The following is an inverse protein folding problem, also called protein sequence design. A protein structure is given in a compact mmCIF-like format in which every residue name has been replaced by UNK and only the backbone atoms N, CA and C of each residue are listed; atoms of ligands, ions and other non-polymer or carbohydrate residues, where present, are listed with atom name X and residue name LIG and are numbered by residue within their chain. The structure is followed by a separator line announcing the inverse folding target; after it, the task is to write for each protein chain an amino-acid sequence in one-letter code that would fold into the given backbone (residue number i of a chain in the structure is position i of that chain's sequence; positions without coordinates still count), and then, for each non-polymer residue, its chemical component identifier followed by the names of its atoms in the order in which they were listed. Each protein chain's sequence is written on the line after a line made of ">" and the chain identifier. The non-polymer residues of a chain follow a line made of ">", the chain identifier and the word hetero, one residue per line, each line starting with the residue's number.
data_IF_529926802398
#
_entry.id   IF_529926802398
#
_cell.length_a   1.000
_cell.length_b   1.000
_cell.length_c   1.000
_cell.angle_alpha   90.00
_cell.angle_beta   90.00
_cell.angle_gamma   90.00
#
_symmetry.space_group_name_H-M   'P 1'
#
loop_
_entity.id
_entity.type
_entity.pdbx_description
1 polymer ?
#
# COMPACT_ATOMS: atom_id res chain seq x y z
N UNK A 1 33.16 -21.05 -5.50
CA UNK A 1 33.81 -20.40 -6.91
C UNK A 1 32.45 -19.38 -7.43
N UNK A 2 31.82 -18.92 -7.25
CA UNK A 2 30.93 -17.55 -8.74
C UNK A 2 30.44 -16.77 -7.89
N UNK A 3 30.53 -15.39 -8.22
CA UNK A 3 30.45 -13.92 -8.39
C UNK A 3 29.25 -13.86 -7.50
N UNK A 4 28.80 -12.96 -6.18
CA UNK A 4 29.44 -11.36 -6.04
C UNK A 4 29.08 -10.71 -6.76
N UNK A 5 28.22 -9.69 -6.48
CA UNK A 5 27.60 -8.40 -7.03
C UNK A 5 26.50 -7.29 -7.25
N UNK A 6 26.10 -6.86 -6.06
CA UNK A 6 25.50 -5.29 -6.34
C UNK A 6 24.99 -4.72 -5.50
N UNK A 7 25.82 -4.13 -4.72
CA UNK A 7 25.05 -2.43 -3.75
C UNK A 7 25.95 -1.59 -4.50
N UNK A 8 25.87 -0.84 -5.25
CA UNK A 8 26.79 0.81 -5.41
C UNK A 8 25.56 2.00 -4.45
N UNK A 9 26.55 2.49 -4.14
CA UNK A 9 26.36 3.49 -3.03
C UNK A 9 26.10 4.91 -4.07
N UNK A 10 24.94 5.67 -3.41
CA UNK A 10 24.67 6.73 -3.44
C UNK A 10 25.64 8.11 -2.94
N UNK A 11 26.15 9.14 -3.81
CA UNK A 11 26.66 9.82 -2.94
C UNK A 11 25.95 10.73 -2.95
N UNK A 12 25.81 12.31 -1.82
CA UNK A 12 25.36 13.26 -1.89
C UNK A 12 25.77 14.15 -3.15
N UNK A 13 24.82 15.06 -3.66
CA UNK A 13 25.16 16.70 -4.20
C UNK A 13 23.63 17.14 -4.54
N UNK A 14 22.74 17.80 -3.97
CA UNK A 14 21.79 18.02 -4.45
C UNK A 14 22.08 20.04 -4.79
N UNK A 15 22.68 20.12 -6.41
CA UNK A 15 22.31 21.28 -6.95
C UNK A 15 20.94 21.67 -7.47
N UNK A 16 20.07 22.89 -7.06
CA UNK A 16 18.78 23.13 -7.93
C UNK A 16 19.37 24.12 -8.73
N UNK A 17 18.70 23.25 -9.99
CA UNK A 17 18.18 24.06 -11.22
C UNK A 17 17.60 24.34 -12.09
N UNK A 18 17.64 25.42 -12.26
CA UNK A 18 16.26 26.12 -12.42
C UNK A 18 15.12 25.12 -13.01
N UNK A 19 13.65 25.39 -13.88
CA UNK A 19 12.89 24.67 -14.07
C UNK A 19 12.76 24.85 -15.62
N UNK A 20 13.16 23.68 -16.51
CA UNK A 20 13.09 23.65 -17.86
C UNK A 20 11.51 23.53 -18.45
N UNK A 21 11.53 24.77 -18.61
CA UNK A 21 9.73 24.70 -19.09
C UNK A 21 10.12 23.97 -20.93
N UNK A 22 8.76 23.19 -21.25
CA UNK A 22 8.57 22.69 -22.78
C UNK A 22 9.51 22.06 -22.94
N UNK A 23 9.51 20.65 -22.70
CA UNK A 23 10.38 19.62 -23.83
C UNK A 23 9.18 18.99 -24.70
N UNK A 24 9.58 19.64 -25.94
CA UNK A 24 8.56 19.77 -26.97
C UNK A 24 8.51 17.57 -27.03
N UNK A 25 6.83 17.27 -26.62
CA UNK A 25 6.56 16.25 -26.64
C UNK A 25 6.91 15.04 -27.58
N UNK A 26 7.91 14.28 -28.00
CA UNK A 26 8.14 13.50 -28.98
C UNK A 26 7.23 12.36 -29.07
N UNK A 27 6.30 12.34 -29.99
CA UNK A 27 5.29 10.98 -30.19
C UNK A 27 6.14 9.69 -29.68
N UNK A 28 6.36 8.87 -29.02
CA UNK A 28 6.51 7.42 -28.69
C UNK A 28 6.21 6.57 -29.40
N UNK A 29 7.06 5.79 -30.46
CA UNK A 29 6.38 4.86 -30.88
C UNK A 29 5.73 4.08 -30.11
N UNK A 30 4.71 3.21 -30.27
CA UNK A 30 3.34 2.32 -29.90
C UNK A 30 4.41 1.53 -29.41
N UNK A 31 4.62 1.57 -28.06
CA UNK A 31 5.21 0.15 -27.18
C UNK A 31 4.29 -0.68 -27.23
N UNK A 32 5.07 -2.04 -28.03
CA UNK A 32 4.83 -3.50 -28.28
C UNK A 32 3.86 -3.84 -27.13
N UNK A 33 3.34 -4.62 -26.97
CA UNK A 33 1.90 -5.34 -26.18
C UNK A 33 3.22 -5.77 -25.25
N UNK A 34 2.67 -5.45 -24.13
CA UNK A 34 3.90 -6.40 -22.75
C UNK A 34 3.64 -7.27 -23.37
N UNK A 35 4.43 -8.47 -22.93
CA UNK A 35 3.87 -9.96 -22.21
C UNK A 35 3.41 -10.50 -21.52
N UNK A 36 2.28 -10.92 -21.41
CA UNK A 36 1.43 -11.16 -20.16
C UNK A 36 1.36 -12.06 -19.46
N UNK A 37 1.81 -11.82 -18.34
CA UNK A 37 2.36 -12.53 -16.76
C UNK A 37 1.36 -13.57 -16.59
N UNK A 38 2.05 -14.87 -16.93
CA UNK A 38 1.41 -16.01 -16.11
C UNK A 38 1.12 -16.14 -14.89
N UNK A 39 0.59 -15.35 -14.68
CA UNK A 39 -0.01 -15.98 -12.93
C UNK A 39 0.64 -16.97 -12.21
N UNK A 40 -0.49 -18.17 -12.92
CA UNK A 40 -0.81 -19.55 -12.51
C UNK A 40 0.69 -20.35 -12.15
N UNK A 41 1.61 -19.91 -13.39
CA UNK A 41 3.40 -20.41 -13.01
C UNK A 41 3.39 -19.39 -11.57
N UNK A 42 3.46 -18.35 -11.66
CA UNK A 42 4.17 -17.67 -10.09
C UNK A 42 3.60 -18.17 -9.35
N UNK A 43 2.20 -18.53 -9.09
CA UNK A 43 1.44 -18.85 -7.51
C UNK A 43 2.21 -20.46 -7.67
N UNK A 44 2.16 -20.82 -8.15
CA UNK A 44 3.13 -22.71 -8.47
C UNK A 44 4.77 -22.26 -7.65
N UNK A 45 5.12 -21.32 -8.32
CA UNK A 45 7.09 -21.50 -8.25
C UNK A 45 7.20 -20.67 -6.34
N UNK A 46 7.33 -21.42 -5.44
CA UNK A 46 7.35 -20.33 -4.11
C UNK A 46 8.51 -19.54 -4.53
N UNK A 47 9.62 -20.01 -5.20
CA UNK A 47 11.14 -19.13 -5.16
C UNK A 47 10.87 -17.70 -6.06
N UNK A 48 9.76 -17.75 -6.76
CA UNK A 48 9.03 -16.67 -7.46
C UNK A 48 8.44 -15.56 -6.66
N UNK A 49 7.43 -16.74 -5.98
CA UNK A 49 6.16 -15.66 -5.51
C UNK A 49 6.80 -15.19 -3.77
N UNK A 50 7.90 -15.70 -3.01
CA UNK A 50 8.75 -14.87 -1.94
C UNK A 50 9.43 -13.66 -2.29
N UNK A 51 10.02 -13.41 -3.52
CA UNK A 51 10.51 -12.20 -3.70
C UNK A 51 9.56 -10.87 -4.33
N UNK A 52 8.26 -11.54 -4.74
CA UNK A 52 7.44 -10.43 -5.00
C UNK A 52 5.96 -9.88 -3.75
N UNK A 53 5.87 -10.98 -3.19
CA UNK A 53 5.60 -10.52 -1.88
C UNK A 53 6.27 -9.40 -0.95
N UNK A 54 7.81 -9.67 -0.75
CA UNK A 54 8.67 -8.48 0.28
C UNK A 54 8.79 -7.60 -1.20
N UNK A 55 8.72 -7.45 -2.29
CA UNK A 55 8.58 -6.63 -3.23
C UNK A 55 7.54 -5.39 -2.82
N UNK A 56 5.71 -6.17 -2.83
CA UNK A 56 4.97 -5.39 -2.35
C UNK A 56 4.81 -4.43 -1.02
N UNK A 57 5.41 -5.31 -0.18
CA UNK A 57 5.69 -4.62 1.32
C UNK A 57 6.52 -3.40 1.30
N UNK A 58 7.55 -3.43 0.76
CA UNK A 58 8.84 -2.76 0.43
C UNK A 58 8.22 -1.97 -0.11
N UNK A 59 7.45 -1.90 -1.60
CA UNK A 59 6.75 -0.90 -2.38
C UNK A 59 5.64 0.49 -1.68
N UNK A 60 5.19 -0.91 -0.50
CA UNK A 60 3.63 -0.48 0.07
C UNK A 60 4.41 0.79 1.08
N UNK A 61 5.49 0.46 2.07
CA UNK A 61 6.16 0.90 3.33
C UNK A 61 6.46 2.36 2.54
N UNK A 62 7.51 2.35 1.42
CA UNK A 62 8.00 3.31 0.60
C UNK A 62 7.07 4.41 0.54
N UNK A 63 5.62 4.16 0.03
CA UNK A 63 4.56 4.97 -0.50
C UNK A 63 3.78 5.13 0.96
N UNK A 64 3.84 4.43 2.13
CA UNK A 64 3.47 4.89 3.68
C UNK A 64 4.33 5.43 4.32
N UNK A 65 5.77 5.72 4.24
CA UNK A 65 6.49 6.66 4.74
C UNK A 65 6.85 7.90 3.70
N UNK A 66 6.06 8.06 2.84
CA UNK A 66 6.10 8.93 1.80
C UNK A 66 5.05 9.88 2.19
N UNK A 67 4.07 9.52 2.84
CA UNK A 67 2.99 9.97 2.81
C UNK A 67 3.50 11.24 3.84
N UNK A 68 2.59 12.63 3.14
CA UNK A 68 3.37 14.04 3.98
C UNK A 68 2.93 14.08 5.47
N UNK A 69 1.60 13.32 5.82
CA UNK A 69 1.54 13.52 7.16
C UNK A 69 2.00 12.22 8.31
N UNK A 70 2.50 11.56 8.06
CA UNK A 70 3.31 10.30 8.30
C UNK A 70 4.64 11.06 8.47
N UNK A 71 5.65 11.78 7.70
CA UNK A 71 6.56 12.37 7.74
C UNK A 71 7.07 13.51 8.37
N UNK A 72 5.71 13.85 8.92
CA UNK A 72 5.39 15.60 9.73
C UNK A 72 4.71 15.28 10.76
N UNK A 73 3.80 13.67 11.85
CA UNK A 73 3.47 13.32 12.00
C UNK A 73 3.79 14.43 13.77
N UNK A 74 4.74 14.20 14.21
CA UNK A 74 5.43 15.23 15.64
C UNK A 74 5.35 16.81 15.33
N UNK A 75 5.30 16.92 14.07
CA UNK A 75 4.87 19.20 13.41
C UNK A 75 3.86 18.92 14.00
N UNK A 76 2.77 17.70 13.48
CA UNK A 76 1.23 17.68 13.62
C UNK A 76 0.96 18.11 15.48
N UNK A 77 1.69 16.83 15.82
CA UNK A 77 1.14 16.68 17.48
C UNK A 77 1.89 18.34 18.15
N UNK A 78 3.23 18.46 17.50
CA UNK A 78 3.21 19.56 18.65
C UNK A 78 2.51 20.93 17.83
N UNK A 79 1.78 20.75 16.99
CA UNK A 79 0.94 22.01 16.38
C UNK A 79 -0.38 21.67 17.16
N UNK A 80 -0.85 20.60 17.40
CA UNK A 80 -2.27 20.56 18.22
C UNK A 80 -1.71 20.76 19.95
N UNK A 81 -0.58 20.26 20.37
CA UNK A 81 0.04 20.66 21.76
C UNK A 81 -0.15 22.74 21.79
N UNK A 82 1.02 23.26 21.04
CA UNK A 82 0.54 24.57 20.98
C UNK A 82 -0.76 24.87 21.33
N UNK A 83 -1.86 24.79 20.51
CA UNK A 83 -2.67 24.74 20.32
C UNK A 83 -3.90 24.82 21.18
N UNK A 84 -3.83 23.75 22.30
CA UNK A 84 -4.23 23.28 23.50
C UNK A 84 -4.12 24.10 24.66
N UNK A 85 -2.14 24.74 24.42
CA UNK A 85 -2.43 25.78 25.64
C UNK A 85 -2.31 26.76 25.21
N UNK A 86 -3.15 27.14 24.31
CA UNK A 86 -3.45 28.65 23.52
C UNK A 86 -2.04 29.43 23.62
N UNK A 87 -1.20 28.95 22.78
CA UNK A 87 0.48 29.72 22.59
C UNK A 87 -0.14 30.31 21.14
N UNK A 88 -0.88 29.81 20.16
CA UNK A 88 -1.40 29.80 18.54
C UNK A 88 -3.02 30.56 18.94
N UNK A 89 -2.97 31.25 17.94
CA UNK A 89 -4.31 31.80 17.48
C UNK A 89 -5.07 30.61 16.51
N UNK A 90 -6.40 31.00 16.46
CA UNK A 90 -6.91 29.99 15.47
C UNK A 90 -6.88 30.44 14.07
N UNK A 91 -6.13 31.50 13.66
CA UNK A 91 -5.82 31.76 12.30
C UNK A 91 -3.98 30.63 11.72
N UNK A 92 -3.67 31.19 12.32
CA UNK A 92 -2.40 31.06 12.82
C UNK A 92 -2.45 29.01 13.00
N UNK A 93 -3.17 28.51 14.03
CA UNK A 93 -3.41 27.35 13.14
C UNK A 93 -4.00 26.72 12.26
N UNK A 94 -5.02 27.36 12.07
CA UNK A 94 -5.51 26.99 10.68
C UNK A 94 -4.49 27.13 8.94
N UNK A 95 -3.62 28.15 9.21
CA UNK A 95 -2.28 28.18 8.46
C UNK A 95 -1.75 27.25 8.48
N UNK A 96 -1.17 26.83 9.88
CA UNK A 96 0.05 25.87 9.87
C UNK A 96 -0.88 24.28 9.37
N UNK A 97 -1.94 24.48 9.93
CA UNK A 97 -2.42 23.18 8.87
C UNK A 97 -2.89 23.07 7.97
N UNK A 98 -3.10 23.87 7.19
CA UNK A 98 -3.49 23.89 5.80
C UNK A 98 -2.82 22.93 4.71
N UNK A 99 -1.54 22.81 4.97
CA UNK A 99 -0.46 21.56 4.06
C UNK A 99 -1.31 20.49 4.33
N UNK A 100 -0.87 19.75 5.76
CA UNK A 100 -1.99 18.30 5.61
C UNK A 100 -3.21 18.07 5.34
N UNK A 101 -3.98 19.31 5.51
CA UNK A 101 -5.51 19.37 4.44
C UNK A 101 -5.45 19.13 3.11
N UNK A 102 -4.33 19.63 2.42
CA UNK A 102 -4.56 19.85 0.73
C UNK A 102 -3.83 18.18 0.26
N UNK A 103 -2.73 17.92 1.63
CA UNK A 103 -2.20 16.37 1.16
C UNK A 103 -3.20 14.99 1.51
N UNK A 104 -4.33 15.44 2.21
CA UNK A 104 -5.29 14.10 3.30
C UNK A 104 -5.29 13.44 2.15
N UNK A 105 -6.43 13.82 1.16
CA UNK A 105 -6.53 12.82 -0.36
C UNK A 105 -5.25 11.47 -0.78
N UNK A 106 -4.30 12.67 -0.89
CA UNK A 106 -3.29 11.92 -1.25
C UNK A 106 -2.49 11.00 -0.21
N UNK A 107 -2.25 11.11 0.86
CA UNK A 107 -1.86 10.86 1.91
C UNK A 107 -3.15 9.34 2.48
N UNK A 108 -3.97 9.38 2.47
CA UNK A 108 -5.21 8.54 2.75
C UNK A 108 -4.79 7.21 1.38
N UNK A 109 -4.90 7.90 0.45
CA UNK A 109 -4.37 6.72 -0.61
C UNK A 109 -3.07 6.12 -0.62
N UNK A 110 -1.99 6.70 -0.10
CA UNK A 110 -0.90 6.18 0.11
C UNK A 110 -0.71 5.05 1.28
N UNK A 111 -1.48 5.61 2.30
CA UNK A 111 -1.50 4.80 3.51
C UNK A 111 -2.34 3.36 2.97
N UNK A 112 -3.59 3.59 2.05
CA UNK A 112 -4.51 2.56 1.45
C UNK A 112 -3.18 1.70 0.68
N UNK A 113 -2.66 1.96 -0.09
CA UNK A 113 -1.66 1.74 -0.94
C UNK A 113 -0.52 0.22 -0.28
N UNK A 114 -0.23 0.73 1.27
CA UNK A 114 0.44 0.01 1.87
C UNK A 114 -0.11 -1.25 2.51
N UNK A 115 -1.36 -0.91 3.25
CA UNK A 115 -2.08 -2.14 3.28
C UNK A 115 -3.03 -2.64 3.07
N UNK A 116 -3.03 -2.23 1.62
CA UNK A 116 -3.68 -3.26 0.43
C UNK A 116 -2.50 -4.02 -0.35
N UNK A 117 -1.23 -3.78 -0.37
CA UNK A 117 0.08 -4.57 -0.78
C UNK A 117 0.38 -5.21 0.28
N UNK A 118 0.19 -4.86 1.71
CA UNK A 118 0.67 -5.96 2.76
C UNK A 118 -0.33 -7.11 2.89
N UNK A 119 -1.67 -6.48 3.00
CA UNK A 119 -2.62 -7.66 2.28
C UNK A 119 -2.56 -8.67 1.86
N UNK A 120 -2.49 -8.18 0.83
CA UNK A 120 -2.02 -9.43 -0.68
C UNK A 120 -0.70 -10.39 -0.50
N UNK A 121 0.54 -9.67 -0.12
CA UNK A 121 1.59 -10.26 0.26
C UNK A 121 1.10 -11.58 1.18
N UNK A 122 0.92 -10.88 2.27
CA UNK A 122 0.55 -12.29 3.41
C UNK A 122 -0.57 -13.02 2.80
N UNK A 123 -1.47 -13.04 2.31
CA UNK A 123 -2.72 -13.99 1.13
C UNK A 123 -1.21 -14.76 -0.04
N UNK A 124 -0.88 -14.24 -0.52
CA UNK A 124 0.02 -14.42 -1.72
C UNK A 124 1.05 -15.63 -0.70
N UNK A 125 1.88 -15.34 0.84
CA UNK A 125 2.97 -16.36 1.67
C UNK A 125 1.93 -17.48 1.70
N UNK A 126 0.72 -17.47 1.73
CA UNK A 126 -0.25 -18.19 2.14
C UNK A 126 -0.98 -18.92 1.65
N UNK A 127 -0.70 -19.27 0.11
CA UNK A 127 -1.26 -19.97 -1.28
C UNK A 127 -2.20 -18.86 -1.78
N UNK A 128 -2.75 -18.15 -0.96
CA UNK A 128 -3.95 -18.00 -1.62
C UNK A 128 -4.18 -16.59 -2.87
N UNK A 129 -5.19 -16.76 -4.01
CA UNK A 129 -5.27 -16.36 -5.02
C UNK A 129 -6.01 -15.13 -4.69
N UNK A 130 -4.95 -13.93 -5.31
CA UNK A 130 -5.41 -12.46 -4.99
C UNK A 130 -5.85 -12.39 -6.71
N UNK A 131 -5.66 -12.55 -7.32
CA UNK A 131 -5.90 -12.04 -8.85
C UNK A 131 -7.82 -12.53 -9.18
N UNK A 132 -7.80 -11.57 -9.59
CA UNK A 132 -9.53 -12.01 -10.04
C UNK A 132 -9.72 -12.75 -11.30
N UNK A 133 -10.79 -13.93 -11.16
CA UNK A 133 -11.25 -14.48 -12.68
C UNK A 133 -11.74 -13.99 -13.80
N UNK A 134 -11.56 -13.99 -14.58
CA UNK A 134 -12.07 -13.61 -16.14
C UNK A 134 -13.15 -14.36 -17.08
N UNK A 135 -12.98 -15.06 -16.78
CA UNK A 135 -13.59 -16.33 -17.68
C UNK A 135 -15.37 -16.49 -17.13
N UNK A 136 -16.16 -16.50 -17.56
CA UNK A 136 -17.40 -16.51 -17.59
C UNK A 136 -17.78 -17.79 -16.48
N UNK A 137 -16.84 -18.87 -17.12
CA UNK A 137 -17.33 -20.29 -16.04
C UNK A 137 -16.86 -19.79 -15.27
N UNK A 138 -15.81 -19.53 -14.36
CA UNK A 138 -15.36 -18.93 -13.40
C UNK A 138 -15.75 -17.73 -12.12
N UNK A 139 -16.86 -17.54 -12.79
CA UNK A 139 -17.99 -16.50 -11.93
C UNK A 139 -18.44 -16.88 -10.45
N UNK A 140 -18.69 -18.61 -10.88
CA UNK A 140 -18.61 -18.63 -9.26
C UNK A 140 -17.79 -19.17 -8.40
N UNK A 141 -16.69 -18.73 -8.72
CA UNK A 141 -15.43 -19.12 -7.81
C UNK A 141 -14.73 -17.50 -7.83
N UNK A 142 -15.00 -16.63 -8.68
CA UNK A 142 -14.87 -15.13 -8.38
C UNK A 142 -16.27 -14.78 -7.62
N UNK A 143 -17.29 -15.07 -7.39
CA UNK A 143 -17.95 -14.61 -6.38
C UNK A 143 -17.87 -15.21 -5.07
N UNK A 144 -17.05 -16.30 -4.55
CA UNK A 144 -16.86 -16.97 -3.60
C UNK A 144 -15.53 -16.05 -3.02
N UNK A 145 -14.47 -15.57 -3.97
CA UNK A 145 -13.43 -15.10 -3.75
C UNK A 145 -13.80 -13.92 -3.03
N UNK A 146 -14.61 -13.08 -3.48
CA UNK A 146 -15.48 -11.92 -3.38
C UNK A 146 -15.55 -12.18 -1.58
N UNK A 147 -16.16 -13.28 -1.03
CA UNK A 147 -16.40 -13.78 0.21
C UNK A 147 -15.71 -13.76 1.09
N UNK A 148 -14.58 -15.24 0.33
CA UNK A 148 -13.16 -15.36 1.03
C UNK A 148 -12.22 -15.82 0.62
N UNK A 149 -10.89 -16.17 1.17
CA UNK A 149 -9.88 -16.56 0.11
C UNK A 149 -9.74 -17.56 -0.35
N UNK A 150 -9.06 -17.64 -1.71
CA UNK A 150 -9.19 -19.14 -2.43
C UNK A 150 -7.42 -19.48 -2.60
N UNK A 151 -7.55 -20.71 -2.06
CA UNK A 151 -6.06 -21.25 -1.91
C UNK A 151 -5.51 -21.74 -3.22
N UNK A 152 -4.56 -21.56 -4.13
CA UNK A 152 -4.11 -21.74 -5.41
C UNK A 152 -4.06 -23.37 -6.14
N UNK A 153 -4.79 -24.62 -5.24
CA UNK A 153 -4.67 -25.53 -5.39
C UNK A 153 -6.01 -25.64 -6.28
N UNK A 154 -6.84 -24.86 -6.35
CA UNK A 154 -8.15 -24.42 -7.32
C UNK A 154 -7.44 -24.32 -8.97
N UNK A 155 -6.30 -23.98 -8.86
CA UNK A 155 -6.08 -23.33 -10.55
C UNK A 155 -5.83 -25.05 -11.04
N UNK A 156 -5.38 -26.10 -10.45
CA UNK A 156 -5.31 -27.42 -11.02
C UNK A 156 -6.64 -27.94 -10.95
N UNK A 157 -7.37 -27.85 -9.67
CA UNK A 157 -8.67 -28.90 -9.29
C UNK A 157 -9.80 -28.14 -10.59
N UNK A 158 -9.66 -26.84 -11.01
CA UNK A 158 -10.08 -26.22 -11.70
C UNK A 158 -9.80 -26.18 -13.45
N UNK A 159 -8.67 -26.80 -13.57
CA UNK A 159 -7.68 -26.72 -15.01
C UNK A 159 -7.92 -25.34 -15.64
N UNK A 160 -8.04 -24.18 -14.28
CA UNK A 160 -7.95 -22.75 -14.83
C UNK A 160 -6.50 -22.82 -15.63
N UNK A 161 -6.99 -22.02 -17.08
CA UNK A 161 -6.31 -21.42 -17.82
C UNK A 161 -5.49 -19.87 -17.61
N UNK A 162 -4.14 -19.82 -18.20
CA UNK A 162 -3.79 -18.43 -17.43
C UNK A 162 -4.52 -17.34 -18.33
N UNK A 163 -5.14 -17.31 -19.48
CA UNK A 163 -6.06 -16.30 -19.80
C UNK A 163 -6.92 -16.21 -19.02
N UNK A 164 -7.38 -17.09 -17.99
CA UNK A 164 -8.47 -16.96 -17.19
C UNK A 164 -8.38 -16.34 -15.96
N UNK A 165 -7.45 -15.66 -15.42
CA UNK A 165 -6.92 -14.69 -14.52
C UNK A 165 -6.51 -13.68 -15.17
N UNK A 166 -6.59 -12.39 -14.42
CA UNK A 166 -6.75 -11.38 -14.69
C UNK A 166 -5.27 -10.76 -14.08
N UNK A 167 -4.77 -9.50 -14.61
CA UNK A 167 -4.07 -8.58 -13.73
C UNK A 167 -4.66 -7.53 -12.64
N UNK A 168 -5.92 -7.81 -12.80
CA UNK A 168 -6.65 -6.82 -11.17
C UNK A 168 -6.65 -8.05 -10.47
N UNK A 169 -6.60 -7.53 -9.51
CA UNK A 169 -6.29 -7.95 -8.15
C UNK A 169 -7.84 -8.08 -6.95
N UNK A 170 -8.16 -8.68 -5.95
CA UNK A 170 -8.97 -8.31 -5.07
C UNK A 170 -8.63 -6.96 -4.20
N UNK A 171 -9.95 -6.18 -4.27
CA UNK A 171 -9.35 -4.67 -3.55
C UNK A 171 -9.20 -4.64 -2.59
N UNK A 172 -8.87 -3.54 -1.50
CA UNK A 172 -9.04 -3.23 0.06
C UNK A 172 -10.12 -3.63 0.88
N UNK A 173 -11.12 -3.62 0.39
CA UNK A 173 -12.34 -3.11 0.91
C UNK A 173 -12.85 -5.23 1.02
N UNK A 174 -12.34 -6.13 -0.03
CA UNK A 174 -12.87 -7.18 0.58
C UNK A 174 -11.92 -8.35 1.15
N UNK A 175 -10.37 -7.59 1.64
CA UNK A 175 -9.63 -8.35 2.49
C UNK A 175 -9.72 -7.49 3.85
N UNK A 176 -10.69 -6.54 3.71
CA UNK A 176 -10.85 -5.88 5.29
C UNK A 176 -11.99 -6.81 5.77
N UNK A 177 -13.14 -8.15 5.70
CA UNK A 177 -13.58 -8.45 5.66
C UNK A 177 -13.44 -9.81 6.71
N UNK A 178 -14.27 -10.03 7.66
CA UNK A 178 -13.51 -11.23 8.89
C UNK A 178 -13.58 -12.27 8.22
N UNK A 179 -13.41 -12.92 7.25
CA UNK A 179 -13.02 -14.05 6.53
C UNK A 179 -11.73 -13.77 6.11
N UNK A 180 -11.44 -12.55 5.24
CA UNK A 180 -10.07 -12.49 4.84
C UNK A 180 -8.87 -12.57 6.22
N UNK A 181 -9.55 -11.58 7.01
CA UNK A 181 -8.54 -11.40 8.37
C UNK A 181 -8.25 -12.32 9.40
N UNK A 182 -9.31 -13.83 9.16
CA UNK A 182 -8.67 -14.71 9.80
C UNK A 182 -7.63 -15.62 9.24
N UNK A 183 -7.06 -15.02 8.11
CA UNK A 183 -5.56 -15.32 7.48
C UNK A 183 -4.84 -14.29 7.57
N UNK A 184 -5.11 -12.28 7.33
CA UNK A 184 -4.03 -11.72 7.72
C UNK A 184 -3.96 -11.10 8.67
N UNK A 185 -4.91 -11.46 9.79
CA UNK A 185 -4.65 -11.19 10.87
C UNK A 185 -4.35 -9.48 11.54
N UNK A 186 -5.08 -8.80 10.74
CA UNK A 186 -4.44 -7.36 11.65
C UNK A 186 -4.81 -7.06 12.86
N UNK A 187 -4.21 -6.77 13.81
CA UNK A 187 -4.61 -5.90 15.02
C UNK A 187 -6.21 -5.40 14.79
N UNK A 188 -6.94 -5.58 15.62
CA UNK A 188 -8.52 -5.10 15.40
C UNK A 188 -8.18 -3.70 15.78
N UNK A 189 -7.35 -2.82 16.28
CA UNK A 189 -7.09 -1.32 16.46
C UNK A 189 -6.75 -0.94 14.95
N UNK A 190 -5.60 -1.14 14.77
CA UNK A 190 -5.10 -1.10 13.27
C UNK A 190 -6.18 -1.56 11.89
N UNK A 191 -6.87 -2.52 11.83
CA UNK A 191 -7.92 -2.92 10.89
C UNK A 191 -9.15 -1.81 11.32
N UNK A 192 -9.78 -1.86 12.34
CA UNK A 192 -10.42 -0.39 12.79
C UNK A 192 -10.02 0.90 12.03
N UNK A 193 -8.44 1.31 12.40
CA UNK A 193 -8.13 2.59 11.32
C UNK A 193 -8.09 2.52 10.15
N UNK A 194 -7.71 1.57 9.55
CA UNK A 194 -7.33 1.09 8.17
C UNK A 194 -9.09 1.48 7.34
N UNK A 195 -10.51 0.49 8.18
CA UNK A 195 -11.69 0.89 7.68
C UNK A 195 -11.74 2.33 7.61
N UNK A 196 -11.35 2.75 8.65
CA UNK A 196 -12.39 4.34 8.48
C UNK A 196 -11.87 5.08 7.65
N UNK A 197 -10.29 4.89 6.97
CA UNK A 197 -9.59 5.55 6.34
C UNK A 197 -10.03 5.46 4.57
N UNK A 198 -10.30 3.72 4.46
CA UNK A 198 -11.07 3.39 3.34
C UNK A 198 -12.48 3.52 2.95
N UNK A 199 -13.14 3.97 4.01
CA UNK A 199 -14.40 4.75 3.64
C UNK A 199 -14.32 5.77 3.46
N UNK A 200 -13.64 6.82 4.31
CA UNK A 200 -13.26 8.13 3.68
C UNK A 200 -13.07 8.33 2.18
N UNK A 201 -12.00 7.81 1.91
CA UNK A 201 -11.51 8.20 0.71
C UNK A 201 -12.82 7.63 -0.50
N UNK A 202 -13.52 6.38 0.09
CA UNK A 202 -14.61 6.07 -0.96
C UNK A 202 -16.00 7.21 -0.87
N UNK A 203 -16.15 8.04 0.20
CA UNK A 203 -16.95 9.09 0.36
C UNK A 203 -16.59 10.21 -0.16
N UNK A 204 -15.36 10.43 -0.85
CA UNK A 204 -14.47 11.33 -0.97
C UNK A 204 -15.58 12.25 -1.75
N UNK A 205 -16.00 11.51 -2.73
CA UNK A 205 -17.12 12.48 -4.26
C UNK A 205 -18.64 12.73 -3.71
N UNK A 206 -18.23 12.64 -2.50
CA UNK A 206 -19.50 13.59 -1.74
C UNK A 206 -19.62 14.07 -0.58
N UNK A 207 -18.08 14.75 -0.42
CA UNK A 207 -17.66 15.87 0.18
C UNK A 207 -17.87 17.18 -0.22
N UNK A 208 -18.68 17.93 0.16
CA UNK A 208 -18.54 19.30 -0.73
C UNK A 208 -17.61 20.09 -0.04
N UNK A 209 -16.70 20.02 0.71
CA UNK A 209 -16.05 20.64 1.63
C UNK A 209 -14.93 19.62 2.20
N UNK A 210 -13.11 19.99 2.03
CA UNK A 210 -12.30 19.29 2.65
C UNK A 210 -11.85 19.90 3.98
N UNK A 211 -13.07 19.44 5.13
CA UNK A 211 -12.66 19.35 6.28
C UNK A 211 -12.06 18.43 7.03
N UNK A 212 -11.09 18.57 7.22
CA UNK A 212 -9.76 17.12 7.66
C UNK A 212 -9.78 17.81 9.18
N UNK A 213 -10.76 16.92 9.85
CA UNK A 213 -10.81 17.20 11.29
C UNK A 213 -9.24 16.34 11.91
N UNK A 214 -8.07 17.46 11.80
CA UNK A 214 -7.24 17.16 12.32
C UNK A 214 -7.14 16.93 13.98
N UNK A 215 -7.27 15.87 14.39
CA UNK A 215 -7.99 16.00 16.08
C UNK A 215 -6.60 15.15 16.96
N UNK A 216 -6.60 14.82 17.88
CA UNK A 216 -6.13 14.26 18.85
C UNK A 216 -5.91 12.26 18.68
N UNK A 217 -7.22 12.06 18.72
CA UNK A 217 -7.69 10.61 18.18
C UNK A 217 -7.04 10.58 16.83
N UNK A 218 -7.00 11.04 15.73
CA UNK A 218 -6.45 10.96 13.88
C UNK A 218 -4.73 11.35 14.36
N UNK A 219 -4.11 11.65 15.49
CA UNK A 219 -2.26 11.47 15.61
C UNK A 219 -2.29 10.01 16.39
N UNK A 220 -3.14 10.08 17.28
CA UNK A 220 -2.52 8.66 18.07
C UNK A 220 -3.21 7.13 16.62
N UNK A 221 -4.33 7.35 16.16
CA UNK A 221 -4.39 6.12 15.43
C UNK A 221 -3.18 6.50 14.09
N UNK A 222 -2.85 8.06 13.65
CA UNK A 222 -1.40 7.49 12.63
C UNK A 222 -0.15 7.03 13.51
N UNK A 223 0.14 7.33 14.87
CA UNK A 223 1.14 7.07 15.63
C UNK A 223 0.51 5.24 15.89
N UNK A 224 -0.03 4.54 15.77
CA UNK A 224 -0.44 2.76 15.69
C UNK A 224 -0.16 2.42 14.37
N UNK A 225 -0.26 3.14 13.13
CA UNK A 225 -0.44 2.91 11.99
C UNK A 225 1.05 2.78 11.48
N UNK A 226 1.91 3.64 11.92
CA UNK A 226 3.09 4.49 11.76
C UNK A 226 4.04 3.41 12.52
N UNK A 227 3.83 2.44 14.12
CA UNK A 227 4.55 1.61 14.77
C UNK A 227 3.92 0.13 14.34
N UNK A 228 2.49 -0.06 13.37
CA UNK A 228 2.46 -1.42 12.61
C UNK A 228 2.95 -1.51 11.41
N UNK A 229 3.89 -0.37 10.71
CA UNK A 229 4.51 -0.50 9.52
C UNK A 229 5.93 -0.61 9.67
N UNK A 230 6.35 0.31 10.94
CA UNK A 230 8.12 -0.22 11.29
C UNK A 230 8.23 -1.25 11.94
N UNK A 231 7.52 -1.95 12.08
CA UNK A 231 7.87 -3.88 12.72
C UNK A 231 8.08 -4.47 11.48
N UNK A 232 7.51 -4.09 10.33
CA UNK A 232 7.90 -5.07 9.07
C UNK A 232 8.90 -4.19 8.39
N UNK A 233 9.29 -3.08 8.79
CA UNK A 233 10.84 -2.41 8.12
C UNK A 233 12.17 -3.12 9.03
N UNK A 234 11.92 -3.39 10.07
CA UNK A 234 12.57 -4.29 10.86
C UNK A 234 12.94 -5.64 10.38
N UNK A 235 12.14 -5.94 10.45
CA UNK A 235 11.84 -7.52 10.04
C UNK A 235 12.77 -7.73 8.46
N UNK A 236 12.42 -6.64 7.70
CA UNK A 236 12.80 -6.65 6.11
C UNK A 236 14.19 -6.37 6.18
N UNK A 237 14.83 -5.67 7.09
CA UNK A 237 16.48 -5.53 7.26
C UNK A 237 17.07 -6.72 8.17
N UNK A 238 15.79 -7.26 8.83
CA UNK A 238 16.64 -8.42 9.38
C UNK A 238 17.33 -9.61 8.72
N UNK A 239 15.97 -9.97 8.09
CA UNK A 239 16.41 -10.58 6.66
C UNK A 239 16.85 -11.01 6.14
N UNK A 240 17.36 -9.28 5.61
CA UNK A 240 18.29 -9.05 4.62
C UNK A 240 20.05 -9.08 4.86
N UNK A 241 20.26 -9.00 6.65
CA UNK A 241 21.15 -9.27 6.97
C UNK A 241 21.45 -10.87 7.14
N UNK A 242 20.56 -11.59 7.78
CA UNK A 242 20.66 -13.21 7.68
C UNK A 242 20.99 -13.81 6.52
N UNK A 243 20.85 -12.89 5.21
CA UNK A 243 21.61 -13.73 3.95
C UNK A 243 22.69 -13.17 3.53
N UNK A 244 23.48 -12.77 4.37
CA UNK A 244 24.75 -11.94 3.82
C UNK A 244 25.68 -13.41 4.47
N UNK A 245 25.15 -13.72 5.43
CA UNK A 245 26.22 -14.77 6.42
C UNK A 245 25.75 -16.11 5.84
#
# INVERSE_FOLDING_TARGET
>A
SLRCGLLAAIPHALTLQPPRYFRTMRTRKPKQPAEKVDWIEKYRDGRILGPICSGMIVFGLEEFKGAYIIQNLDQLEALLDRKDRGEIGLEEFGQALAPYMFDDLSDSIRICVFFENYMKAILMSERMIVHQFTSERLKPLGKRQNKRPIVNRYFVKCRIEPREVSDQTIGMGTMLNKQYQEIIKLPEDVLAIVREINSSRNELHFRPNIAGEYGRSTVADLRKLNEFAESWVQEAVEASKARRE
#
